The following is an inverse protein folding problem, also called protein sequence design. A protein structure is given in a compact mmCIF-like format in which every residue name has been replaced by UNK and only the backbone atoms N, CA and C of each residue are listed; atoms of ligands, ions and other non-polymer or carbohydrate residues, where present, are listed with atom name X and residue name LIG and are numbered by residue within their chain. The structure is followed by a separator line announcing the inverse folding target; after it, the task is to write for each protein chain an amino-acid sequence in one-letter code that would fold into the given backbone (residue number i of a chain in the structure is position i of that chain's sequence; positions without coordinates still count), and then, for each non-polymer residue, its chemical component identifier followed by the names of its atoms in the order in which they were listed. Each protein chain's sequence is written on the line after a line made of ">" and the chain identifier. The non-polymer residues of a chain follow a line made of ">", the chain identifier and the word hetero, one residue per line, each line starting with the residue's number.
data_IF_472305861958
#
_entry.id   IF_472305861958
#
_cell.length_a   1.000
_cell.length_b   1.000
_cell.length_c   1.000
_cell.angle_alpha   90.00
_cell.angle_beta   90.00
_cell.angle_gamma   90.00
#
_symmetry.space_group_name_H-M   'P 1'
#
loop_
_entity.id
_entity.type
_entity.pdbx_description
1 polymer ?
#
# COMPACT_ATOMS: atom_id res chain seq x y z
N UNK A 1 -0.96 -27.91 15.52
CA UNK A 1 -1.27 -26.79 16.87
C UNK A 1 -1.53 -26.30 14.61
N UNK A 2 -2.48 -25.59 14.56
CA UNK A 2 -2.85 -24.36 13.60
C UNK A 2 -2.46 -23.32 13.83
N UNK A 3 -1.49 -22.91 13.20
CA UNK A 3 -0.94 -21.27 13.20
C UNK A 3 -2.00 -20.33 12.87
N UNK A 4 -3.09 -20.00 14.07
CA UNK A 4 -4.18 -18.84 13.88
C UNK A 4 -3.27 -17.60 13.40
N UNK A 5 -2.96 -17.48 12.31
CA UNK A 5 -2.74 -16.07 11.28
C UNK A 5 -4.28 -15.19 12.21
N UNK A 6 -4.55 -14.30 13.28
CA UNK A 6 -5.33 -13.43 13.86
C UNK A 6 -5.36 -12.30 12.58
N UNK A 7 -6.49 -12.08 12.48
CA UNK A 7 -6.64 -10.93 11.61
C UNK A 7 -6.35 -9.85 12.53
N UNK A 8 -5.07 -8.83 11.77
CA UNK A 8 -4.95 -8.12 12.47
C UNK A 8 -5.84 -6.98 12.73
N UNK A 9 -6.01 -6.21 14.01
CA UNK A 9 -6.57 -5.14 14.21
C UNK A 9 -5.89 -3.94 13.57
N UNK A 10 -6.62 -2.64 13.25
CA UNK A 10 -6.32 -2.06 12.31
C UNK A 10 -4.84 -0.87 12.89
N UNK A 11 -5.23 -0.97 14.32
CA UNK A 11 -4.75 -0.30 15.19
C UNK A 11 -3.09 -1.21 15.47
N UNK A 12 -2.92 -2.07 15.13
CA UNK A 12 -1.58 -2.85 15.32
C UNK A 12 -0.89 -2.57 14.32
N UNK A 13 -1.67 -2.74 13.10
CA UNK A 13 -0.88 -2.54 11.73
C UNK A 13 -0.72 -0.68 11.14
N UNK A 14 -0.72 0.30 12.13
CA UNK A 14 -1.18 1.86 12.12
C UNK A 14 0.04 2.16 13.20
N UNK A 15 0.21 1.61 14.45
CA UNK A 15 1.01 1.33 15.17
C UNK A 15 2.52 0.95 14.70
N UNK A 16 2.30 0.16 14.28
CA UNK A 16 3.84 -0.63 13.71
C UNK A 16 4.30 0.53 12.31
N UNK A 17 3.63 1.11 11.50
CA UNK A 17 3.60 1.82 10.24
C UNK A 17 3.89 3.19 10.80
N UNK A 18 4.01 3.31 12.16
CA UNK A 18 4.22 5.08 12.24
C UNK A 18 5.09 5.91 12.10
N UNK A 19 6.11 5.06 12.58
CA UNK A 19 7.71 5.50 12.23
C UNK A 19 7.91 5.76 11.23
N UNK A 20 7.31 4.94 10.45
CA UNK A 20 7.71 5.08 8.99
C UNK A 20 7.12 6.22 8.04
N UNK A 21 5.62 6.63 8.37
CA UNK A 21 4.45 7.92 7.91
C UNK A 21 5.73 8.92 8.39
N UNK A 22 5.40 9.08 9.72
CA UNK A 22 6.67 10.43 10.30
C UNK A 22 7.94 10.56 9.00
N UNK A 23 8.87 9.66 8.62
CA UNK A 23 9.66 9.59 7.88
C UNK A 23 9.34 10.36 6.58
N UNK A 24 8.46 9.14 6.31
CA UNK A 24 7.76 9.54 4.93
C UNK A 24 7.29 10.87 4.74
N UNK A 25 6.61 11.48 5.72
CA UNK A 25 5.73 13.16 5.70
C UNK A 25 7.23 14.06 5.55
N UNK A 26 8.15 13.74 6.05
CA UNK A 26 8.75 14.11 6.19
C UNK A 26 10.27 14.76 4.98
N UNK A 27 10.41 13.70 4.31
CA UNK A 27 10.65 13.62 3.36
C UNK A 27 9.53 14.27 1.79
N UNK A 28 8.77 13.88 1.65
CA UNK A 28 7.55 14.53 1.02
C UNK A 28 7.42 15.72 1.29
N UNK A 29 7.84 16.77 2.42
CA UNK A 29 7.25 17.89 2.84
C UNK A 29 8.78 18.50 2.32
N UNK A 30 10.23 17.95 2.08
CA UNK A 30 11.43 18.55 2.19
C UNK A 30 11.48 18.53 0.31
N UNK A 31 11.03 17.46 0.10
CA UNK A 31 11.16 17.27 -1.45
C UNK A 31 9.79 17.73 -2.66
N UNK A 32 8.90 18.09 -1.89
CA UNK A 32 7.14 18.55 -2.97
C UNK A 32 6.97 17.03 -3.17
N UNK A 33 7.04 15.91 -2.77
CA UNK A 33 6.77 14.37 -3.05
C UNK A 33 5.47 13.93 -2.46
N UNK A 34 4.76 13.59 -3.47
CA UNK A 34 3.14 13.15 -2.92
C UNK A 34 3.18 12.06 -2.30
N UNK A 35 2.54 11.84 -0.90
CA UNK A 35 2.47 9.69 -0.80
C UNK A 35 1.41 9.23 -1.09
N UNK A 36 1.67 8.03 -1.75
CA UNK A 36 0.00 7.58 -1.79
C UNK A 36 0.33 6.42 -0.98
N UNK A 37 -0.88 6.50 0.11
CA UNK A 37 -1.06 5.34 1.45
C UNK A 37 -2.13 4.35 0.92
N UNK A 38 -1.38 2.84 0.62
CA UNK A 38 -2.55 1.92 0.24
C UNK A 38 -3.42 1.55 1.29
N UNK A 39 -2.92 1.30 2.31
CA UNK A 39 -3.29 1.31 3.54
C UNK A 39 -5.02 0.91 3.43
N UNK A 40 -5.67 2.13 3.23
CA UNK A 40 -7.15 2.43 2.99
C UNK A 40 -7.85 1.62 2.43
N UNK A 41 -7.18 0.98 1.69
CA UNK A 41 -7.68 -0.16 0.19
C UNK A 41 -7.41 -1.20 0.80
N UNK A 42 -6.56 -1.49 1.52
CA UNK A 42 -5.70 -2.88 2.10
C UNK A 42 -6.88 -3.17 3.30
N UNK A 43 -7.20 -2.42 4.63
CA UNK A 43 -7.86 -3.07 6.04
C UNK A 43 -9.26 -1.74 5.61
N UNK A 44 -10.33 -2.62 6.05
CA UNK A 44 -11.18 -1.44 6.98
C UNK A 44 -11.01 -0.77 7.68
N UNK A 45 -12.06 -0.10 8.58
CA UNK A 45 -12.51 1.19 9.23
C UNK A 45 -11.35 0.09 10.72
N UNK A 46 -11.55 -0.64 10.95
CA UNK A 46 -10.95 -1.48 12.62
C UNK A 46 -10.04 -2.56 12.22
N UNK A 47 -10.34 -3.21 11.13
CA UNK A 47 -9.62 -4.72 10.91
C UNK A 47 -9.10 -4.60 9.40
N UNK A 48 -8.10 -5.66 9.14
CA UNK A 48 -7.27 -5.49 7.74
C UNK A 48 -7.55 -7.18 7.41
N UNK A 49 -8.54 -7.44 6.94
CA UNK A 49 -9.28 -8.65 6.51
C UNK A 49 -8.13 -9.62 5.73
N UNK A 50 -8.00 -10.77 6.10
CA UNK A 50 -7.34 -11.60 5.56
C UNK A 50 -8.07 -12.06 4.28
N UNK A 51 -9.02 -12.74 3.95
CA UNK A 51 -9.99 -13.17 2.77
C UNK A 51 -10.75 -12.10 2.59
N UNK A 52 -10.89 -11.71 1.29
CA UNK A 52 -11.66 -10.81 0.23
C UNK A 52 -12.46 -11.59 -0.50
N UNK A 53 -13.81 -11.96 -0.83
CA UNK A 53 -14.61 -12.12 -1.83
C UNK A 53 -13.97 -13.78 -2.05
N UNK A 54 -13.30 -14.71 -0.79
CA UNK A 54 -13.02 -15.81 -0.93
C UNK A 54 -11.63 -16.09 -1.40
N UNK A 55 -10.98 -15.08 -1.85
CA UNK A 55 -9.79 -14.87 -2.20
C UNK A 55 -8.66 -14.29 -0.91
N UNK A 56 -7.45 -14.84 -0.72
CA UNK A 56 -6.22 -14.93 0.27
C UNK A 56 -6.02 -13.23 -0.02
N UNK A 57 -5.73 -12.47 0.75
CA UNK A 57 -5.25 -11.02 0.88
C UNK A 57 -3.98 -10.89 0.96
N UNK A 58 -3.43 -12.25 1.60
CA UNK A 58 -1.88 -12.40 2.34
C UNK A 58 -1.50 -13.27 1.97
N UNK A 59 -0.35 -13.62 1.60
CA UNK A 59 0.67 -14.62 1.51
C UNK A 59 1.06 -15.13 2.77
N UNK A 60 1.73 -13.84 3.87
CA UNK A 60 2.14 -14.01 4.84
C UNK A 60 1.65 -12.80 5.90
N UNK A 61 2.22 -12.81 7.14
CA UNK A 61 2.00 -11.79 7.87
C UNK A 61 2.48 -10.13 6.99
N UNK A 62 3.14 -10.43 6.13
CA UNK A 62 3.67 -8.99 5.47
C UNK A 62 3.84 -8.95 4.22
N UNK A 63 3.39 -9.67 2.94
CA UNK A 63 3.08 -10.30 1.74
C UNK A 63 2.10 -10.19 1.30
N UNK A 64 1.50 -9.28 0.53
CA UNK A 64 0.36 -9.95 -0.29
C UNK A 64 0.51 -10.50 -1.09
N UNK A 65 -0.81 -11.15 -1.46
CA UNK A 65 -0.78 -12.50 -2.87
C UNK A 65 -1.07 -11.37 -4.39
N UNK A 66 -0.17 -11.97 -5.39
CA UNK A 66 -0.43 -11.56 -6.76
C UNK A 66 -1.31 -10.79 -7.01
N UNK A 67 -2.81 -11.98 -6.77
CA UNK A 67 -3.60 -11.33 -7.01
C UNK A 67 -4.55 -10.15 -6.28
N UNK A 68 -4.05 -9.77 -5.45
CA UNK A 68 -4.47 -9.03 -4.30
C UNK A 68 -3.52 -7.65 -4.57
N UNK A 69 -2.40 -7.90 -5.04
CA UNK A 69 -1.35 -6.72 -5.51
C UNK A 69 -1.95 -6.00 -6.63
N UNK A 70 -2.55 -6.75 -7.91
CA UNK A 70 -3.34 -6.24 -8.81
C UNK A 70 -4.35 -5.46 -8.63
N UNK A 71 -5.46 -5.69 -7.79
CA UNK A 71 -6.04 -5.02 -7.73
C UNK A 71 -6.11 -3.37 -7.18
N UNK A 72 -4.59 -2.96 -6.17
CA UNK A 72 -4.10 -2.00 -6.10
C UNK A 72 -3.76 -0.93 -7.01
N UNK A 73 -3.42 -1.62 -8.41
CA UNK A 73 -2.43 -0.68 -9.34
C UNK A 73 -3.60 0.51 -9.77
N UNK A 74 -5.05 0.59 -9.19
CA UNK A 74 -5.84 1.82 -10.05
C UNK A 74 -5.04 2.93 -8.70
N UNK A 75 -4.61 2.40 -7.70
CA UNK A 75 -3.91 3.66 -6.93
C UNK A 75 -2.77 4.39 -7.40
N UNK A 76 -1.74 3.63 -8.52
CA UNK A 76 -0.28 4.02 -9.07
C UNK A 76 -0.77 4.63 -10.43
N UNK A 77 -1.78 3.67 -10.99
CA UNK A 77 -1.81 3.95 -12.45
C UNK A 77 -2.02 5.75 -12.75
N UNK A 78 -2.41 6.32 -12.31
CA UNK A 78 -2.59 7.63 -12.80
C UNK A 78 -1.14 8.34 -12.13
N UNK A 79 -0.26 8.12 -11.45
CA UNK A 79 0.71 8.94 -11.10
C UNK A 79 1.91 8.09 -12.08
N UNK A 80 1.93 6.60 -12.56
CA UNK A 80 2.55 6.12 -12.93
C UNK A 80 2.59 6.75 -14.71
N UNK A 81 1.07 6.82 -14.59
CA UNK A 81 1.13 7.16 -16.40
C UNK A 81 1.62 8.83 -16.40
N UNK A 82 1.19 10.01 -15.60
CA UNK A 82 1.63 11.05 -15.42
C UNK A 82 3.65 10.73 -15.73
N UNK A 83 4.19 10.16 -14.93
CA UNK A 83 5.50 10.18 -15.27
C UNK A 83 6.05 9.51 -16.62
N UNK A 84 5.74 8.83 -17.03
CA UNK A 84 5.41 7.68 -18.64
C UNK A 84 5.09 8.87 -19.17
N UNK A 85 4.03 9.77 -19.42
CA UNK A 85 3.90 11.01 -20.04
C UNK A 85 5.31 12.09 -19.98
N UNK A 86 5.73 12.45 -18.69
CA UNK A 86 6.40 13.32 -18.80
C UNK A 86 7.85 12.72 -19.40
N UNK A 87 8.38 11.76 -19.24
CA UNK A 87 9.73 11.03 -19.55
C UNK A 87 9.52 11.14 -21.35
N UNK A 88 8.32 10.83 -21.87
CA UNK A 88 8.52 10.86 -23.47
C UNK A 88 8.40 11.84 -23.69
N UNK A 89 8.04 12.76 -23.45
CA UNK A 89 7.73 14.42 -23.72
C UNK A 89 8.76 15.40 -23.77
N UNK A 90 10.13 14.65 -22.85
CA UNK A 90 11.02 15.16 -22.52
C UNK A 90 12.40 13.70 -22.85
N UNK A 91 12.48 13.61 -23.73
CA UNK A 91 13.67 12.38 -24.09
C UNK A 91 15.17 13.42 -23.65
N UNK A 92 15.41 12.65 -22.60
CA UNK A 92 16.71 13.49 -22.45
C UNK A 92 18.03 13.07 -23.58
N UNK A 93 18.68 14.31 -24.58
CA UNK A 93 19.47 14.01 -25.51
C UNK A 93 20.68 13.34 -24.49
#
# INVERSE_FOLDING_TARGET
>A
MPIGVGIPCRFTIEKRQALSHVILSRVAAKYGATIIDPLPAICGSDRCDAVRNGLPLYKDADHLTATFAATLSSLYLPVLSELRNSAAANPTH
#
